data_IF_010806175103
#
_entry.id   IF_010806175103
#
_cell.length_a   1.000
_cell.length_b   1.000
_cell.length_c   1.000
_cell.angle_alpha   90.00
_cell.angle_beta   90.00
_cell.angle_gamma   90.00
#
_symmetry.space_group_name_H-M   'P 1'
#
loop_
_entity.id
_entity.type
_entity.pdbx_description
1 polymer ?
#
# COMPACT_ATOMS: atom_id res chain seq x y z
N UNK A 1 -7.53 0.04 -16.78
CA UNK A 1 -7.91 0.39 -15.61
C UNK A 1 -7.56 -1.49 -15.20
N UNK A 2 -6.43 -1.69 -14.68
CA UNK A 2 -6.25 -3.10 -14.36
C UNK A 2 -7.05 -3.87 -13.47
N UNK A 3 -7.22 -4.77 -14.15
CA UNK A 3 -8.39 -5.73 -13.51
C UNK A 3 -8.02 -5.93 -11.91
N UNK A 4 -6.44 -6.07 -11.74
CA UNK A 4 -6.25 -6.59 -10.71
C UNK A 4 -6.48 -5.56 -8.90
N UNK A 5 -6.49 -4.58 -9.92
CA UNK A 5 -6.23 -3.19 -8.69
C UNK A 5 -8.03 -3.17 -8.33
N UNK A 6 -8.32 -3.68 -9.18
CA UNK A 6 -9.90 -3.22 -8.87
C UNK A 6 -10.61 -4.94 -7.40
N UNK A 7 -10.28 -5.53 -7.82
CA UNK A 7 -10.53 -7.03 -6.68
C UNK A 7 -9.83 -7.06 -5.50
N UNK A 8 -8.08 -6.47 -5.26
CA UNK A 8 -7.85 -6.27 -4.62
C UNK A 8 -8.20 -5.21 -3.41
N UNK A 9 -8.37 -4.43 -3.98
CA UNK A 9 -9.05 -3.17 -3.53
C UNK A 9 -10.57 -3.54 -2.84
N UNK A 10 -11.37 -3.73 -3.62
CA UNK A 10 -12.78 -4.52 -3.19
C UNK A 10 -12.78 -5.28 -2.44
N UNK A 11 -11.76 -6.06 -1.69
CA UNK A 11 -11.46 -6.85 -0.81
C UNK A 11 -10.84 -6.25 0.59
N UNK A 12 -9.93 -5.23 0.38
CA UNK A 12 -9.59 -4.13 1.38
C UNK A 12 -10.35 -3.31 1.92
N UNK A 13 -11.73 -3.16 0.71
CA UNK A 13 -12.91 -2.79 1.61
C UNK A 13 -13.86 -3.18 2.33
N UNK A 14 -14.17 -4.79 1.71
CA UNK A 14 -14.94 -5.60 2.55
C UNK A 14 -14.49 -5.85 4.08
N UNK A 15 -13.04 -5.78 4.33
CA UNK A 15 -12.22 -6.32 5.63
C UNK A 15 -12.01 -4.94 6.18
N UNK A 16 -12.34 -3.33 6.37
CA UNK A 16 -11.60 -2.32 6.99
C UNK A 16 -12.85 -2.18 7.34
N UNK A 17 -12.99 -1.81 8.86
CA UNK A 17 -13.65 -0.62 9.42
C UNK A 17 -12.50 0.23 9.60
N UNK A 18 -11.56 0.34 9.32
CA UNK A 18 -10.19 1.24 9.78
C UNK A 18 -9.56 1.98 9.19
N UNK A 19 -10.53 2.96 8.33
CA UNK A 19 -9.91 4.04 7.58
C UNK A 19 -11.02 4.77 7.93
N UNK A 20 -12.10 5.38 9.25
CA UNK A 20 -13.10 6.22 9.71
C UNK A 20 -11.83 6.97 10.34
N UNK A 21 -12.18 8.41 9.94
CA UNK A 21 -11.02 9.30 10.51
C UNK A 21 -9.78 9.26 10.40
N UNK A 22 -9.58 8.71 9.95
CA UNK A 22 -7.82 8.09 9.51
C UNK A 22 -6.97 8.81 8.58
N UNK A 23 -5.83 9.34 8.91
CA UNK A 23 -5.04 9.66 7.87
C UNK A 23 -4.12 8.74 6.76
N UNK A 24 -4.54 8.68 5.43
CA UNK A 24 -4.05 7.93 4.87
C UNK A 24 -2.67 8.29 4.02
N UNK A 25 -2.32 7.23 3.24
CA UNK A 25 -0.66 7.49 2.15
C UNK A 25 -1.11 5.97 1.38
N UNK A 26 -1.56 6.57 -0.02
CA UNK A 26 -1.41 5.76 -0.71
C UNK A 26 -0.69 5.80 -1.96
N UNK A 27 0.74 4.59 -1.80
CA UNK A 27 1.86 4.92 -2.33
C UNK A 27 1.23 3.87 -4.03
N UNK A 28 2.13 4.56 -4.93
CA UNK A 28 2.16 4.23 -6.36
C UNK A 28 0.74 4.45 -6.76
N UNK A 29 -0.04 5.12 -6.29
CA UNK A 29 -1.63 5.69 -6.63
C UNK A 29 -1.88 6.06 -7.70
N UNK A 30 -0.87 6.23 -9.07
CA UNK A 30 -1.22 6.72 -10.64
C UNK A 30 -2.33 7.52 -10.89
N UNK A 31 -3.12 7.13 -10.92
CA UNK A 31 -4.46 8.46 -11.28
C UNK A 31 -5.42 9.02 -9.92
N UNK A 32 -5.09 8.40 -9.10
CA UNK A 32 -5.70 8.98 -7.57
C UNK A 32 -7.10 8.17 -7.15
N UNK A 33 -7.45 6.38 -8.26
CA UNK A 33 -8.74 6.27 -7.94
C UNK A 33 -8.89 5.63 -6.14
N UNK A 34 -7.49 5.02 -6.18
CA UNK A 34 -8.06 4.38 -4.92
C UNK A 34 -7.70 5.41 -3.70
N UNK A 35 -6.87 6.64 -3.62
CA UNK A 35 -7.37 7.66 -3.29
C UNK A 35 -8.87 8.25 -2.87
N UNK A 36 -9.71 8.49 -3.84
CA UNK A 36 -11.27 8.31 -4.15
C UNK A 36 -11.81 7.26 -3.14
N UNK A 37 -11.51 6.50 -3.55
CA UNK A 37 -12.27 5.08 -2.31
C UNK A 37 -11.87 5.12 -1.14
N UNK A 38 -10.55 5.36 -0.67
CA UNK A 38 -10.21 5.10 0.87
C UNK A 38 -11.56 7.02 1.25
N UNK A 39 -11.10 8.06 0.65
CA UNK A 39 -12.19 9.11 0.95
C UNK A 39 -13.70 8.36 1.48
N UNK A 40 -14.25 7.60 0.18
CA UNK A 40 -15.56 6.90 0.45
C UNK A 40 -16.13 5.86 1.58
N UNK A 41 -14.78 5.81 2.11
CA UNK A 41 -14.87 4.40 3.55
C UNK A 41 -14.28 5.01 4.77
N UNK A 42 -14.12 6.61 4.65
CA UNK A 42 -14.28 7.53 5.79
C UNK A 42 -12.93 8.03 5.79
N UNK A 43 -12.52 8.24 5.57
CA UNK A 43 -10.48 8.50 5.49
C UNK A 43 -10.66 9.89 5.48
N UNK A 44 -10.49 10.99 6.69
CA UNK A 44 -10.43 12.46 6.36
C UNK A 44 -9.41 12.64 5.87
N UNK A 45 -8.13 12.25 5.46
CA UNK A 45 -7.05 12.93 4.47
C UNK A 45 -6.95 11.87 3.52
N UNK A 46 -6.43 11.85 2.48
CA UNK A 46 -5.98 10.90 2.09
C UNK A 46 -4.73 11.68 0.69
N UNK A 47 -3.29 11.47 1.08
CA UNK A 47 -2.11 11.38 0.16
C UNK A 47 -1.57 10.47 -0.96
N UNK A 48 -1.93 10.77 -2.15
CA UNK A 48 -1.61 9.71 -3.30
C UNK A 48 -0.35 9.80 -3.35
N UNK A 49 0.60 9.13 -3.76
CA UNK A 49 2.21 9.80 -4.07
C UNK A 49 2.35 8.58 -5.33
N UNK A 50 2.88 9.47 -6.61
CA UNK A 50 3.33 8.32 -7.68
C UNK A 50 4.68 9.40 -8.03
N UNK A 51 5.61 8.25 -8.79
CA UNK A 51 6.86 9.18 -9.20
C UNK A 51 6.51 9.40 -10.99
N UNK A 52 5.13 9.34 -11.41
CA UNK A 52 4.60 9.37 -12.54
C UNK A 52 3.50 10.02 -12.25
N UNK A 53 3.29 11.60 -12.36
CA UNK A 53 2.22 12.51 -12.17
C UNK A 53 1.16 12.43 -13.69
N UNK A 54 1.69 12.13 -14.93
CA UNK A 54 1.32 12.28 -16.05
C UNK A 54 -0.23 11.58 -15.87
N UNK A 55 -0.70 11.02 -14.90
CA UNK A 55 -2.10 10.53 -14.50
C UNK A 55 -2.88 11.24 -13.34
N UNK A 56 -2.63 12.15 -13.16
CA UNK A 56 -3.01 12.94 -11.52
C UNK A 56 -4.10 13.58 -11.97
N UNK A 57 -4.64 14.37 -13.19
CA UNK A 57 -5.58 15.33 -13.64
C UNK A 57 -7.00 14.37 -13.98
N UNK A 58 -7.11 13.16 -13.50
CA UNK A 58 -8.24 12.19 -14.10
C UNK A 58 -9.20 13.06 -12.54
N UNK A 59 -9.10 12.70 -11.33
CA UNK A 59 -10.16 12.11 -10.61
C UNK A 59 -10.29 13.09 -9.21
N UNK A 60 -9.20 14.53 -9.35
CA UNK A 60 -9.04 14.94 -7.37
C UNK A 60 -9.62 16.40 -7.99
N UNK A 61 -11.25 16.34 -6.99
CA UNK A 61 -11.93 17.18 -7.31
C UNK A 61 -11.86 17.16 -5.39
N UNK A 62 -11.33 16.14 -4.74
CA UNK A 62 -12.40 16.66 -2.91
C UNK A 62 -11.12 17.34 -2.52
N UNK A 63 -11.33 17.82 -1.73
CA UNK A 63 -10.50 18.55 -0.86
C UNK A 63 -9.97 17.80 -0.35
N UNK A 64 -10.15 16.35 0.48
CA UNK A 64 -9.46 15.45 1.42
C UNK A 64 -8.07 14.86 0.66
N UNK A 65 -8.70 14.97 -0.89
CA UNK A 65 -6.77 14.03 -1.68
C UNK A 65 -6.13 15.04 -2.26
N UNK A 66 -5.21 14.97 -1.39
CA UNK A 66 -3.73 15.51 -2.43
C UNK A 66 -2.79 14.70 -3.12
N UNK A 67 -2.91 14.88 -4.31
CA UNK A 67 -1.92 13.95 -5.32
C UNK A 67 -0.50 14.63 -5.50
N UNK A 68 0.50 13.54 -4.99
CA UNK A 68 2.09 14.43 -5.15
C UNK A 68 2.84 13.59 -6.12
N UNK A 69 3.57 14.15 -6.85
CA UNK A 69 4.52 13.40 -7.80
C UNK A 69 5.35 13.41 -6.80
N UNK A 70 6.18 12.35 -6.28
CA UNK A 70 6.78 12.14 -5.07
C UNK A 70 7.05 10.57 -4.50
N UNK A 71 8.89 10.35 -4.76
CA UNK A 71 9.31 9.43 -4.47
C UNK A 71 9.15 9.19 -3.23
N UNK A 72 9.12 7.90 -2.66
CA UNK A 72 8.28 7.53 -1.38
C UNK A 72 9.72 8.15 -0.69
N UNK A 73 11.16 7.63 -0.86
CA UNK A 73 12.57 7.35 -0.25
C UNK A 73 12.56 8.69 0.16
N UNK A 74 12.35 9.45 -0.57
CA UNK A 74 12.70 11.15 -0.06
C UNK A 74 11.29 12.21 0.51
N UNK A 75 10.21 10.90 0.66
CA UNK A 75 9.10 12.09 1.87
C UNK A 75 9.87 11.72 3.27
N UNK A 76 9.37 13.27 3.80
CA UNK A 76 9.54 13.81 4.71
C UNK A 76 8.76 12.91 6.12
N UNK A 77 9.48 12.46 6.75
CA UNK A 77 9.04 11.50 7.81
C UNK A 77 8.32 12.32 9.32
N UNK A 78 8.98 13.57 8.95
CA UNK A 78 7.76 14.39 9.91
C UNK A 78 6.62 14.26 9.71
N UNK A 79 5.88 13.68 8.90
CA UNK A 79 4.47 13.31 8.03
C UNK A 79 4.40 11.91 8.72
N UNK A 80 3.14 11.88 9.31
CA UNK A 80 2.39 10.60 10.26
C UNK A 80 1.21 10.03 9.11
N UNK A 81 1.45 9.34 9.45
CA UNK A 81 -0.04 8.22 8.33
C UNK A 81 -0.63 7.07 9.24
N UNK A 82 -1.58 7.59 9.18
CA UNK A 82 -2.56 6.08 10.46
C UNK A 82 -2.74 4.79 9.27
N UNK A 83 -2.86 4.90 8.35
CA UNK A 83 -2.98 3.77 7.49
C UNK A 83 -2.01 4.11 5.82
N UNK A 84 -1.24 3.20 5.49
CA UNK A 84 -0.68 3.32 4.19
C UNK A 84 -1.08 1.85 3.29
N UNK A 85 -1.19 2.35 2.48
CA UNK A 85 -1.73 1.61 1.40
C UNK A 85 -0.49 1.57 -0.13
N UNK A 86 -0.41 0.31 -0.21
CA UNK A 86 1.30 -0.22 -1.02
C UNK A 86 0.88 -0.82 -1.86
N UNK A 87 0.77 -0.85 -3.12
CA UNK A 87 0.36 -1.93 -4.16
C UNK A 87 1.17 -1.75 -5.26
N UNK A 88 2.27 -2.15 -4.80
CA UNK A 88 4.06 -2.27 -5.53
C UNK A 88 4.23 -3.81 -6.48
N UNK A 89 4.04 -3.85 -7.64
CA UNK A 89 3.74 -5.24 -8.20
C UNK A 89 4.94 -5.57 -8.82
N UNK A 90 5.90 -4.37 -8.77
CA UNK A 90 7.24 -4.39 -9.70
C UNK A 90 8.36 -3.96 -9.33
N UNK A 91 8.72 -4.08 -7.87
CA UNK A 91 9.96 -3.75 -7.21
C UNK A 91 10.71 -4.70 -6.86
N UNK A 92 12.42 -4.18 -6.95
CA UNK A 92 13.46 -5.17 -6.91
C UNK A 92 13.56 -5.75 -5.38
N UNK A 93 14.09 -7.00 -5.44
CA UNK A 93 14.70 -7.30 -3.90
C UNK A 93 15.22 -6.44 -3.02
N UNK A 94 16.12 -5.69 -3.42
CA UNK A 94 16.85 -5.12 -2.89
C UNK A 94 16.45 -3.85 -2.11
N UNK A 95 15.22 -3.06 -2.86
CA UNK A 95 14.55 -1.80 -2.62
C UNK A 95 13.52 -2.50 -1.41
N UNK A 96 13.14 -3.30 -1.61
CA UNK A 96 12.07 -3.66 -0.63
C UNK A 96 12.51 -3.65 1.18
N UNK A 97 13.64 -3.60 1.48
CA UNK A 97 14.01 -3.71 2.62
C UNK A 97 13.78 -2.05 3.08
N UNK A 98 14.56 -0.82 2.02
CA UNK A 98 14.57 0.63 1.92
C UNK A 98 13.15 1.12 1.80
N UNK A 99 12.09 0.28 1.15
CA UNK A 99 10.44 0.87 1.62
C UNK A 99 9.73 0.64 2.54
N UNK A 100 9.83 -0.57 3.26
CA UNK A 100 9.54 -1.27 4.51
C UNK A 100 10.00 -0.18 5.73
N UNK A 101 11.56 0.04 5.37
CA UNK A 101 12.19 1.31 6.68
C UNK A 101 11.31 2.41 6.50
N UNK A 102 11.35 3.01 5.43
CA UNK A 102 10.28 4.05 4.97
C UNK A 102 8.99 3.92 5.22
N UNK A 103 8.18 2.96 4.70
CA UNK A 103 6.74 3.00 5.18
C UNK A 103 6.74 2.68 7.27
N UNK A 104 7.92 2.28 7.40
CA UNK A 104 7.57 2.39 8.95
C UNK A 104 8.06 3.52 9.63
N UNK A 105 8.84 4.45 9.12
CA UNK A 105 8.99 5.78 9.15
C UNK A 105 8.09 6.87 9.08
N UNK A 106 7.38 6.28 8.26
CA UNK A 106 5.82 7.25 8.22
C UNK A 106 4.36 7.03 9.02
N UNK A 107 4.69 5.42 9.18
CA UNK A 107 3.48 5.41 9.94
C UNK A 107 3.43 5.84 11.50
N UNK A 108 2.53 6.12 11.91
CA UNK A 108 2.50 6.33 13.55
C UNK A 108 2.25 4.56 14.18
N UNK A 109 2.92 4.82 15.35
CA UNK A 109 2.85 4.00 16.32
C UNK A 109 2.06 2.86 16.43
N UNK A 110 0.60 3.46 16.01
CA UNK A 110 -0.80 1.80 15.78
C UNK A 110 -0.75 2.08 14.08
N UNK A 111 -0.13 2.57 13.69
CA UNK A 111 -0.33 2.67 11.80
C UNK A 111 -0.05 0.81 11.55
N UNK A 112 -0.87 1.26 10.29
CA UNK A 112 -1.25 -0.08 9.61
C UNK A 112 -0.92 -0.29 8.19
N UNK A 113 -0.14 -1.04 7.55
CA UNK A 113 0.16 -1.51 6.45
C UNK A 113 -0.85 -2.38 5.68
N UNK A 114 -1.52 -1.83 4.64
CA UNK A 114 -1.85 -2.99 3.71
C UNK A 114 -1.49 -2.74 2.95
N UNK A 115 -0.65 -3.86 2.02
CA UNK A 115 0.13 -4.33 0.70
C UNK A 115 -0.29 -5.60 -0.17
N UNK A 116 -0.82 -5.13 -1.35
CA UNK A 116 -1.15 -6.23 -2.07
C UNK A 116 0.02 -6.69 -2.83
N UNK A 117 0.71 -7.80 -3.18
CA UNK A 117 1.19 -8.03 -3.82
C UNK A 117 0.98 -9.34 -4.93
N UNK A 118 1.66 -9.33 -5.99
CA UNK A 118 1.63 -10.26 -6.86
C UNK A 118 2.49 -11.89 -6.13
N UNK A 119 1.84 -12.83 -5.73
CA UNK A 119 2.90 -13.74 -5.19
C UNK A 119 3.58 -14.99 -6.53
N UNK A 120 4.65 -14.56 -6.48
CA UNK A 120 5.39 -14.86 -7.68
C UNK A 120 5.66 -16.91 -7.84
N UNK A 121 5.45 -17.18 -6.62
CA UNK A 121 6.10 -18.65 -6.08
C UNK A 121 4.77 -19.48 -6.68
N UNK A 122 3.49 -19.09 -6.73
CA UNK A 122 2.57 -19.75 -7.39
C UNK A 122 2.06 -19.74 -9.06
N UNK A 123 2.99 -18.52 -9.71
CA UNK A 123 3.03 -18.31 -11.01
C UNK A 123 3.83 -19.42 -11.84
N UNK A 124 4.71 -19.79 -11.68
CA UNK A 124 6.07 -21.29 -11.99
C UNK A 124 5.63 -22.29 -10.77
N UNK A 125 5.23 -23.20 -11.06
CA UNK A 125 6.20 -24.36 -10.11
C UNK A 125 7.66 -24.62 -9.66
N UNK A 126 8.50 -23.95 -10.12
CA UNK A 126 9.93 -23.28 -9.87
C UNK A 126 9.59 -22.24 -8.71
N UNK A 127 10.29 -21.62 -7.54
CA UNK A 127 9.99 -20.41 -7.24
C UNK A 127 11.43 -20.15 -7.61
N UNK A 128 11.11 -18.42 -8.64
CA UNK A 128 12.36 -17.99 -8.98
C UNK A 128 13.41 -17.68 -7.90
N UNK A 129 14.47 -17.69 -7.72
CA UNK A 129 15.31 -17.28 -7.14
C UNK A 129 15.18 -15.70 -6.74
N UNK A 130 14.39 -14.69 -7.00
CA UNK A 130 14.28 -13.40 -7.17
C UNK A 130 12.70 -13.36 -6.40
N UNK A 131 11.91 -14.49 -5.88
CA UNK A 131 11.13 -14.60 -5.26
C UNK A 131 11.02 -14.11 -4.00
N UNK A 132 10.82 -12.95 -3.50
CA UNK A 132 10.67 -12.76 -2.04
C UNK A 132 9.29 -13.19 -1.38
N UNK A 133 9.93 -14.01 -0.27
CA UNK A 133 8.98 -14.59 0.79
C UNK A 133 8.10 -12.97 1.44
N UNK A 134 7.21 -12.08 0.83
CA UNK A 134 6.82 -10.95 1.66
C UNK A 134 6.24 -11.02 2.77
N UNK A 135 5.58 -11.94 2.96
CA UNK A 135 5.28 -12.48 4.23
C UNK A 135 6.86 -12.32 5.61
N UNK A 136 7.37 -12.89 5.11
CA UNK A 136 8.56 -13.14 5.99
C UNK A 136 9.42 -11.82 6.28
N UNK A 137 9.48 -10.93 4.90
CA UNK A 137 10.12 -9.92 5.34
C UNK A 137 9.37 -8.90 6.09
N UNK A 138 7.95 -8.89 5.95
CA UNK A 138 6.94 -8.02 6.98
C UNK A 138 7.13 -8.12 8.24
N UNK A 139 7.38 -9.41 8.51
CA UNK A 139 7.52 -10.67 9.96
C UNK A 139 8.34 -9.60 10.56
N UNK A 140 9.76 -9.35 10.16
CA UNK A 140 11.14 -8.79 10.26
C UNK A 140 10.94 -6.95 10.48
N UNK A 141 9.98 -6.91 10.52
CA UNK A 141 9.31 -5.08 10.56
C UNK A 141 8.29 -4.48 11.04
N UNK A 142 7.78 -5.51 11.71
CA UNK A 142 6.06 -5.40 11.92
C UNK A 142 6.02 -6.80 13.00
N UNK A 143 5.17 -6.69 14.07
CA UNK A 143 4.96 -7.76 15.16
C UNK A 143 3.79 -8.11 15.21
N UNK A 144 2.99 -8.02 14.47
CA UNK A 144 1.45 -8.28 13.94
C UNK A 144 1.37 -8.30 12.14
N UNK A 145 1.68 -9.39 11.19
CA UNK A 145 1.18 -9.72 9.85
C UNK A 145 0.47 -10.49 10.00
N UNK A 146 -0.93 -10.66 8.71
CA UNK A 146 -1.68 -11.65 8.18
C UNK A 146 -2.17 -11.37 7.07
N UNK A 147 -1.93 -12.71 6.57
CA UNK A 147 -3.09 -12.33 4.93
C UNK A 147 -4.34 -12.18 5.34
N UNK A 148 -4.99 -11.19 4.91
CA UNK A 148 -6.18 -10.79 4.72
C UNK A 148 -7.46 -11.86 3.57
N UNK A 149 -6.73 -11.80 2.41
CA UNK A 149 -6.92 -12.86 1.21
C UNK A 149 -6.22 -13.38 0.31
N UNK A 150 -6.03 -14.14 -0.14
CA UNK A 150 -5.19 -15.17 -1.45
C UNK A 150 -6.39 -15.15 -2.12
N UNK A 151 -6.11 -14.90 -3.50
CA UNK A 151 -6.72 -15.33 -4.85
C UNK A 151 -5.71 -15.18 -5.64
N UNK A 152 -5.96 -16.59 -6.21
CA UNK A 152 -5.17 -16.80 -7.18
C UNK A 152 -3.25 -16.55 -7.00
N UNK A 153 -3.08 -15.72 -7.65
CA UNK A 153 -1.23 -15.51 -7.05
C UNK A 153 -1.04 -13.77 -6.95
N UNK A 154 -2.72 -13.59 -6.13
CA UNK A 154 -2.35 -12.13 -5.05
C UNK A 154 -2.85 -12.34 -3.67
N UNK A 155 -1.79 -11.72 -3.00
CA UNK A 155 -2.13 -12.03 -1.88
C UNK A 155 -2.21 -10.28 -1.47
N UNK A 156 -3.07 -10.28 -0.22
CA UNK A 156 -3.05 -9.04 0.46
C UNK A 156 -2.82 -9.34 2.06
N UNK A 157 -1.98 -8.13 2.32
CA UNK A 157 -1.38 -8.41 3.48
C UNK A 157 -1.80 -7.19 4.29
N UNK A 158 -2.36 -7.72 6.15
CA UNK A 158 -2.13 -6.62 6.48
C UNK A 158 -0.99 -6.69 7.62
N UNK A 159 -0.19 -5.45 8.02
CA UNK A 159 1.11 -5.71 8.80
C UNK A 159 0.78 -4.16 9.41
N UNK A 160 1.08 -4.58 11.21
CA UNK A 160 0.40 -3.48 12.24
C UNK A 160 1.75 -3.48 13.25
N UNK A 161 1.83 -2.61 14.22
CA UNK A 161 2.58 -2.40 15.37
C UNK A 161 4.30 -2.64 14.55
N UNK A 162 5.08 -1.62 13.84
CA UNK A 162 5.87 -1.30 13.22
C UNK A 162 7.38 -1.42 14.53
N UNK A 163 8.13 -1.93 14.66
CA UNK A 163 9.49 -1.82 15.46
C UNK A 163 10.61 -1.06 15.04
#
# INVERSE_FOLDING_TARGET
>A
MDFYENEVYKQLLKNCCNFINKRCLDIGTRNGANCVNLVKVGASNVVGIDIDSSRFNEMSCDKKITLLKQDLLTMDTSIKFDVITCFLWNMNYSQYTNVMNKIKELLTTNGVLYIGVVDDVYKNDTPSPYSVNILELLKQHFNNTRILDKQCYQLLIEAKNPF
#
